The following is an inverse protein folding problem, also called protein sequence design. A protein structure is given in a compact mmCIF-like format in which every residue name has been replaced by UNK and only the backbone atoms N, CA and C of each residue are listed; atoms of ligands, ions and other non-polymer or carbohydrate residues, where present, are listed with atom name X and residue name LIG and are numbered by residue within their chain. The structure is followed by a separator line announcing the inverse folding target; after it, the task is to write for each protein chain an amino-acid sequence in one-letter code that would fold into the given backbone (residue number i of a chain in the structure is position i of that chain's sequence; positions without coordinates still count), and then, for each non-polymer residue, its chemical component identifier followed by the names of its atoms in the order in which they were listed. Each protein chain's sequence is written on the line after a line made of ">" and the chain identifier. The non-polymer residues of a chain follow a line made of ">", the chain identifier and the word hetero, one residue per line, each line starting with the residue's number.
data_IF_684985206841
#
_entry.id   IF_684985206841
#
_cell.length_a   1.000
_cell.length_b   1.000
_cell.length_c   1.000
_cell.angle_alpha   90.00
_cell.angle_beta   90.00
_cell.angle_gamma   90.00
#
_symmetry.space_group_name_H-M   'P 1'
#
loop_
_entity.id
_entity.type
_entity.pdbx_description
1 polymer ?
#
# COMPACT_ATOMS: atom_id res chain seq x y z
N UNK A 1 12.69 -7.76 -3.95
CA UNK A 1 12.05 -7.68 -5.03
C UNK A 1 12.65 -6.38 -5.45
N UNK A 2 13.00 -5.92 -6.58
CA UNK A 2 12.81 -5.19 -7.27
C UNK A 2 11.36 -5.08 -8.05
N UNK A 3 10.74 -3.26 -7.91
CA UNK A 3 9.64 -2.95 -8.77
C UNK A 3 8.35 -4.31 -8.78
N UNK A 4 8.14 -4.91 -7.76
CA UNK A 4 6.96 -5.43 -7.94
C UNK A 4 5.83 -5.14 -7.89
N UNK A 5 4.76 -5.40 -8.23
CA UNK A 5 3.45 -4.68 -8.86
C UNK A 5 2.40 -5.87 -7.77
N UNK A 6 1.80 -5.10 -6.85
CA UNK A 6 1.30 -5.63 -6.17
C UNK A 6 -0.30 -5.27 -5.99
N UNK A 7 -1.60 -6.13 -6.26
CA UNK A 7 -2.47 -5.73 -6.14
C UNK A 7 -3.67 -6.18 -4.82
N UNK A 8 -4.49 -5.48 -4.19
CA UNK A 8 -4.56 -5.57 -3.29
C UNK A 8 -5.94 -5.09 -2.35
N UNK A 9 -6.51 -5.00 -1.52
CA UNK A 9 -6.75 -4.54 -0.26
C UNK A 9 -6.43 -3.29 1.11
N UNK A 10 -6.71 -2.30 0.93
CA UNK A 10 -6.45 -1.57 2.13
C UNK A 10 -6.88 -2.11 3.59
N UNK A 11 -6.42 -2.71 4.01
CA UNK A 11 -6.91 -3.28 5.42
C UNK A 11 -6.96 -2.28 6.75
N UNK A 12 -5.60 -1.65 6.91
CA UNK A 12 -5.47 -0.53 7.89
C UNK A 12 -4.80 0.83 6.80
N UNK A 13 -5.18 1.76 7.42
CA UNK A 13 -4.36 3.40 7.65
C UNK A 13 -4.53 3.86 8.87
N UNK A 14 -3.14 4.48 9.25
CA UNK A 14 -2.44 5.52 10.22
C UNK A 14 -3.13 7.00 9.96
N UNK A 15 -3.63 7.52 11.18
CA UNK A 15 -3.69 8.91 10.92
C UNK A 15 -2.64 9.43 10.20
N UNK A 16 -2.47 10.80 9.59
CA UNK A 16 -1.72 11.22 9.10
C UNK A 16 -0.15 11.83 10.24
N UNK A 17 0.70 11.64 10.17
CA UNK A 17 1.97 11.83 10.91
C UNK A 17 3.00 13.38 10.33
N UNK A 18 2.24 14.32 11.39
CA UNK A 18 2.52 15.66 11.44
C UNK A 18 2.09 16.55 10.86
N UNK A 19 2.07 17.40 10.09
CA UNK A 19 2.08 18.48 9.29
C UNK A 19 1.09 18.18 7.94
N UNK A 20 1.82 16.81 7.50
CA UNK A 20 2.11 16.19 5.86
C UNK A 20 0.81 15.37 5.53
N UNK A 21 0.55 15.31 4.52
CA UNK A 21 -0.31 14.31 4.08
C UNK A 21 0.27 13.45 3.88
N UNK A 22 0.90 12.27 4.88
CA UNK A 22 1.58 10.69 4.71
C UNK A 22 1.08 9.97 5.74
N UNK A 23 0.99 9.34 5.89
CA UNK A 23 0.90 7.74 7.05
C UNK A 23 1.41 5.87 5.82
N UNK A 24 1.52 5.63 7.31
CA UNK A 24 1.79 3.96 7.29
C UNK A 24 -0.59 3.45 6.49
N UNK A 25 0.01 2.29 5.67
CA UNK A 25 -1.09 1.70 5.37
C UNK A 25 -0.42 0.06 5.46
N UNK A 26 -1.17 -0.50 5.90
CA UNK A 26 -1.22 -2.10 5.11
C UNK A 26 -2.13 -2.84 4.42
N UNK A 27 -1.68 -3.51 3.27
CA UNK A 27 -2.09 -3.95 2.31
C UNK A 27 -2.40 -5.24 2.52
N UNK A 28 -3.36 -5.95 2.33
CA UNK A 28 -3.74 -7.38 1.91
C UNK A 28 -3.08 -7.98 0.47
N UNK A 29 -2.62 -8.77 -0.01
CA UNK A 29 -1.96 -8.74 -1.33
C UNK A 29 -1.37 -10.28 -1.46
N UNK A 30 -1.23 -10.75 -2.97
CA UNK A 30 -0.18 -11.56 -3.10
C UNK A 30 0.46 -11.24 -3.47
N UNK A 31 1.68 -11.91 -2.44
CA UNK A 31 3.34 -12.11 -2.97
C UNK A 31 3.75 -13.54 -2.65
N UNK A 32 4.30 -13.73 -4.06
CA UNK A 32 4.72 -15.07 -4.03
C UNK A 32 3.85 -16.42 -3.87
N UNK A 33 3.33 -16.11 -5.14
CA UNK A 33 1.47 -17.08 -4.51
C UNK A 33 0.70 -17.17 -3.44
N UNK A 34 1.14 -16.30 -2.20
CA UNK A 34 0.46 -16.50 -1.09
C UNK A 34 0.00 -14.88 -0.34
N UNK A 35 -1.43 -15.03 0.23
CA UNK A 35 -2.15 -13.78 0.80
C UNK A 35 -0.73 -13.55 2.06
N UNK A 36 -0.48 -11.65 1.63
CA UNK A 36 0.60 -11.69 3.15
C UNK A 36 -0.20 -9.89 3.29
N UNK A 37 -0.01 -9.23 4.32
CA UNK A 37 0.16 -8.29 4.72
C UNK A 37 1.54 -7.49 4.42
N UNK A 38 1.03 -6.70 3.91
CA UNK A 38 2.56 -5.17 2.82
C UNK A 38 2.34 -3.78 3.76
N UNK A 39 3.28 -3.89 4.12
CA UNK A 39 3.27 -2.20 4.88
C UNK A 39 4.00 -1.23 4.00
N UNK A 40 3.66 -0.17 3.59
CA UNK A 40 4.30 0.97 3.06
C UNK A 40 3.87 2.19 3.53
N UNK A 41 4.26 3.31 3.27
CA UNK A 41 4.21 4.79 3.44
C UNK A 41 3.81 5.23 2.16
N UNK A 42 2.73 6.30 2.61
CA UNK A 42 2.74 6.90 1.21
C UNK A 42 2.70 8.45 1.40
N UNK A 43 2.26 8.97 0.01
CA UNK A 43 2.45 10.62 0.47
C UNK A 43 1.32 10.92 -0.27
N UNK A 44 1.37 12.72 0.08
CA UNK A 44 0.56 13.50 -0.87
C UNK A 44 -1.01 12.53 -1.22
N UNK A 45 -0.58 13.09 -2.96
CA UNK A 45 -2.18 12.08 -3.67
C UNK A 45 -2.03 10.57 -3.03
N UNK A 46 -1.05 9.62 -3.69
CA UNK A 46 -1.11 8.50 -2.53
C UNK A 46 -1.85 7.74 -1.71
N UNK A 47 -1.53 8.98 -0.88
CA UNK A 47 -2.19 8.52 0.42
C UNK A 47 -3.51 9.35 0.33
N UNK A 48 -3.87 10.39 0.22
CA UNK A 48 -5.50 10.94 -0.47
C UNK A 48 -6.31 9.54 -1.11
N UNK A 49 -5.54 8.95 -1.72
CA UNK A 49 -6.53 7.66 -3.03
C UNK A 49 -6.09 6.49 -1.90
N UNK A 50 -5.67 6.08 -1.20
CA UNK A 50 -5.17 5.47 -0.12
C UNK A 50 -6.50 5.11 1.00
N UNK A 51 -6.75 6.75 1.38
CA UNK A 51 -8.23 6.82 2.08
C UNK A 51 -9.68 6.79 1.41
N UNK A 52 -9.19 6.97 0.38
CA UNK A 52 -10.39 6.45 -0.19
C UNK A 52 -10.62 4.94 -0.77
N UNK A 53 -9.97 4.58 -1.21
CA UNK A 53 -9.96 2.85 -1.20
C UNK A 53 -10.33 1.57 -0.47
N UNK A 54 -9.92 2.52 0.90
CA UNK A 54 -9.95 2.04 2.10
C UNK A 54 -11.77 1.92 2.48
N UNK A 55 -12.11 3.44 2.25
CA UNK A 55 -13.63 3.59 3.06
C UNK A 55 -14.83 3.42 1.58
N UNK A 56 -14.17 3.15 0.27
CA UNK A 56 -15.26 2.63 -0.17
C UNK A 56 -15.15 1.16 -0.64
N UNK A 57 -13.70 0.75 0.17
CA UNK A 57 -13.62 -0.90 -0.22
C UNK A 57 -13.23 -1.55 -1.82
N UNK A 58 -11.86 -0.17 -2.57
CA UNK A 58 -11.68 -0.60 -3.53
C UNK A 58 -10.71 -1.41 -3.82
N UNK A 59 -9.92 -1.98 -4.29
CA UNK A 59 -9.09 -2.83 -4.41
C UNK A 59 -8.10 -1.72 -4.86
N UNK A 60 -6.73 -1.78 -4.72
CA UNK A 60 -5.44 -0.89 -5.69
C UNK A 60 -4.42 -1.61 -6.05
N UNK A 61 -3.83 -1.13 -7.28
CA UNK A 61 -3.11 -1.79 -7.90
C UNK A 61 -1.40 -0.55 -7.44
N UNK A 62 -0.13 -1.07 -6.77
CA UNK A 62 1.24 -0.69 -6.65
C UNK A 62 2.46 -1.08 -7.47
N UNK A 63 3.35 -0.48 -7.44
CA UNK A 63 4.37 -1.18 -7.49
C UNK A 63 5.46 -0.41 -6.88
N UNK A 64 6.41 -1.25 -6.21
CA UNK A 64 7.39 -1.20 -4.88
C UNK A 64 8.50 -2.07 -5.02
N UNK A 65 9.43 -1.89 -4.21
CA UNK A 65 10.55 -2.41 -4.07
C UNK A 65 10.30 -3.25 -2.56
N UNK A 66 9.83 -4.60 -2.96
CA UNK A 66 9.42 -5.69 -1.73
C UNK A 66 10.02 -5.93 -0.72
N UNK A 67 11.02 -5.57 0.60
CA UNK A 67 12.16 -6.23 1.67
C UNK A 67 10.91 -6.89 2.85
N UNK A 68 11.86 -7.80 3.10
CA UNK A 68 11.38 -7.77 4.18
C UNK A 68 12.21 -7.57 5.85
N UNK A 69 11.74 -6.69 6.38
CA UNK A 69 12.17 -6.38 7.89
C UNK A 69 11.22 -6.77 9.25
N UNK A 70 12.27 -6.98 9.88
CA UNK A 70 11.83 -7.31 11.26
C UNK A 70 10.45 -8.34 10.93
N UNK A 71 10.87 -9.15 10.29
CA UNK A 71 9.82 -10.15 9.42
C UNK A 71 8.16 -9.91 9.28
N UNK A 72 8.27 -8.58 8.85
CA UNK A 72 7.16 -8.01 8.13
C UNK A 72 7.40 -7.77 6.64
N UNK A 73 6.66 -7.69 5.19
CA UNK A 73 6.82 -7.50 4.38
C UNK A 73 7.01 -5.90 4.05
N UNK A 74 7.88 -5.50 3.40
CA UNK A 74 7.63 -4.14 3.12
C UNK A 74 8.15 -3.33 1.93
N UNK A 75 6.96 -2.76 1.19
CA UNK A 75 6.86 -2.25 -0.25
C UNK A 75 7.79 -0.49 0.14
N UNK A 76 8.57 -0.67 -0.68
CA UNK A 76 9.49 0.63 -0.73
C UNK A 76 9.26 1.24 -1.93
N UNK A 77 9.71 2.41 -2.16
CA UNK A 77 9.44 3.14 -3.34
C UNK A 77 8.32 2.91 -4.22
N UNK A 78 7.24 3.19 -3.39
CA UNK A 78 6.16 3.12 -4.01
C UNK A 78 6.02 3.94 -5.57
N UNK A 79 6.01 3.62 -6.28
CA UNK A 79 4.89 4.39 -7.88
C UNK A 79 3.54 3.66 -8.22
N UNK A 80 2.94 4.74 -9.35
CA UNK A 80 1.89 4.02 -10.27
C UNK A 80 0.64 3.24 -9.13
N UNK A 81 0.43 3.95 -8.02
CA UNK A 81 -0.84 3.74 -7.27
C UNK A 81 -2.07 3.84 -7.89
N UNK A 82 -2.68 3.61 -8.00
CA UNK A 82 -4.29 4.00 -8.66
C UNK A 82 -4.91 2.83 -7.86
N UNK A 83 -6.29 2.97 -7.95
CA UNK A 83 -7.24 2.53 -7.76
C UNK A 83 -7.32 2.06 -8.82
N UNK A 84 -8.20 0.67 -8.45
CA UNK A 84 -8.75 -0.13 -9.45
C UNK A 84 -10.42 -0.05 -9.20
N UNK A 85 -11.21 0.60 -9.95
CA UNK A 85 -12.78 0.70 -10.01
C UNK A 85 -13.18 -1.23 -11.23
N UNK A 86 -14.04 -1.22 -10.62
CA UNK A 86 -14.85 -2.14 -11.92
C UNK A 86 -15.59 -1.28 -13.07
#
# INVERSE_FOLDING_TARGET
>A
MPNLEVQGLIVEIQSPQGDGLSGEITLMGVVINKLKKIETELFDRDYILAIKAYQERLPVSCSGDLVKENNSFVLKNISNFKLLSL
#
